data_IF_857231538626
#
_entry.id   IF_857231538626
#
_cell.length_a   1.000
_cell.length_b   1.000
_cell.length_c   1.000
_cell.angle_alpha   90.00
_cell.angle_beta   90.00
_cell.angle_gamma   90.00
#
_symmetry.space_group_name_H-M   'P 1'
#
loop_
_entity.id
_entity.type
_entity.pdbx_description
1 polymer ?
#
# COMPACT_ATOMS: atom_id res chain seq x y z
N UNK A 1 12.55 -31.19 -5.41
CA UNK A 1 11.41 -30.44 -6.36
C UNK A 1 12.50 -29.25 -6.07
N UNK A 2 11.99 -28.33 -7.10
CA UNK A 2 12.97 -27.15 -7.37
C UNK A 2 12.07 -25.95 -6.89
N UNK A 3 12.44 -24.44 -6.81
CA UNK A 3 11.48 -23.19 -6.48
C UNK A 3 9.99 -23.43 -6.83
N UNK A 4 9.95 -23.97 -8.60
CA UNK A 4 8.67 -24.02 -8.81
C UNK A 4 7.39 -24.46 -8.23
N UNK A 5 8.21 -26.16 -8.05
CA UNK A 5 7.39 -26.64 -8.04
C UNK A 5 7.27 -27.57 -6.74
N UNK A 6 7.86 -26.41 -5.44
CA UNK A 6 7.62 -26.18 -4.35
C UNK A 6 6.60 -24.83 -3.98
N UNK A 7 6.94 -23.82 -5.15
CA UNK A 7 5.74 -23.12 -4.95
C UNK A 7 4.32 -23.34 -5.68
N UNK A 8 4.40 -24.14 -6.46
CA UNK A 8 3.31 -24.56 -7.27
C UNK A 8 2.53 -25.80 -6.44
N UNK A 9 2.93 -26.00 -5.24
CA UNK A 9 2.51 -27.31 -4.62
C UNK A 9 1.79 -26.61 -3.18
N UNK A 10 2.20 -25.61 -2.55
CA UNK A 10 2.24 -25.04 -1.37
C UNK A 10 2.03 -23.38 -1.07
N UNK A 11 1.90 -22.94 -1.88
CA UNK A 11 1.62 -21.64 -2.16
C UNK A 11 -0.06 -21.30 -2.89
N UNK A 12 -0.48 -21.24 -2.30
CA UNK A 12 -2.04 -20.62 -2.90
C UNK A 12 -1.83 -19.51 -4.07
N UNK A 13 -2.64 -19.73 -5.30
CA UNK A 13 -2.40 -19.74 -6.59
C UNK A 13 -2.88 -18.13 -6.38
N UNK A 14 -2.92 -17.10 -5.87
CA UNK A 14 -3.17 -15.96 -5.97
C UNK A 14 -2.83 -15.12 -7.25
N UNK A 15 -1.70 -15.37 -7.81
CA UNK A 15 -1.26 -14.85 -8.74
C UNK A 15 -0.66 -15.25 -9.65
N UNK A 16 -0.81 -14.65 -10.76
CA UNK A 16 0.05 -15.10 -12.20
C UNK A 16 1.66 -14.86 -11.82
N UNK A 17 2.33 -15.54 -11.83
CA UNK A 17 3.98 -15.48 -11.97
C UNK A 17 4.64 -15.46 -13.58
N UNK A 18 5.78 -14.48 -13.64
CA UNK A 18 6.34 -15.08 -14.64
C UNK A 18 7.27 -16.29 -14.41
N UNK A 19 7.72 -17.23 -15.63
CA UNK A 19 8.15 -18.43 -15.33
C UNK A 19 9.75 -18.47 -15.28
N UNK A 20 10.35 -17.77 -13.88
CA UNK A 20 11.42 -17.30 -13.54
C UNK A 20 11.84 -17.52 -12.35
N UNK A 21 12.17 -18.31 -11.71
CA UNK A 21 12.75 -18.60 -10.19
C UNK A 21 14.10 -17.61 -10.41
N UNK A 22 14.02 -16.40 -9.11
CA UNK A 22 14.97 -15.48 -8.62
C UNK A 22 15.50 -16.08 -7.95
N UNK A 23 17.14 -15.96 -7.66
CA UNK A 23 17.85 -16.27 -6.00
C UNK A 23 18.19 -15.68 -5.51
N UNK A 24 18.81 -14.30 -6.16
CA UNK A 24 20.26 -13.54 -5.59
C UNK A 24 19.87 -12.16 -6.45
N UNK A 25 20.42 -11.10 -6.30
CA UNK A 25 20.74 -9.92 -7.22
C UNK A 25 21.86 -8.68 -6.60
N UNK A 26 22.15 -7.79 -6.83
CA UNK A 26 22.61 -6.66 -6.38
C UNK A 26 22.59 -5.17 -7.28
N UNK A 27 21.67 -4.29 -6.96
CA UNK A 27 21.58 -2.90 -7.42
C UNK A 27 20.53 -3.05 -8.19
N UNK A 28 20.65 -3.03 -10.08
CA UNK A 28 19.66 -3.54 -10.61
C UNK A 28 19.67 -4.79 -11.06
N UNK A 29 21.01 -5.50 -10.53
CA UNK A 29 20.82 -6.85 -11.43
C UNK A 29 20.21 -8.07 -10.77
N UNK A 30 19.59 -8.74 -10.98
CA UNK A 30 19.08 -10.45 -10.65
C UNK A 30 19.70 -11.46 -11.44
N UNK A 31 19.21 -12.37 -10.34
CA UNK A 31 20.03 -13.65 -11.33
C UNK A 31 19.37 -14.69 -10.90
N UNK A 32 18.76 -15.49 -11.44
CA UNK A 32 17.85 -17.03 -11.39
C UNK A 32 18.78 -18.27 -11.12
N UNK A 33 18.33 -19.31 -10.64
CA UNK A 33 18.46 -20.17 -9.96
C UNK A 33 19.86 -20.96 -10.83
N UNK A 34 19.36 -20.69 -12.53
CA UNK A 34 20.67 -21.31 -13.18
C UNK A 34 21.85 -19.83 -13.42
N UNK A 35 21.68 -19.25 -12.40
CA UNK A 35 22.77 -17.96 -12.71
C UNK A 35 22.80 -16.74 -14.24
N UNK A 36 21.26 -17.08 -14.58
CA UNK A 36 20.78 -16.44 -15.79
C UNK A 36 20.63 -14.82 -15.14
N UNK A 37 21.47 -13.99 -15.77
CA UNK A 37 21.28 -12.54 -15.61
C UNK A 37 19.92 -11.73 -15.91
N UNK A 38 19.27 -10.74 -15.31
CA UNK A 38 17.81 -10.17 -15.43
C UNK A 38 18.20 -8.53 -15.13
N UNK A 39 18.06 -7.81 -15.96
CA UNK A 39 18.19 -6.19 -15.07
C UNK A 39 16.35 -6.01 -14.86
N UNK A 40 16.79 -5.88 -13.45
CA UNK A 40 15.42 -5.07 -12.53
C UNK A 40 14.71 -3.81 -13.26
N UNK A 41 13.62 -3.69 -13.90
CA UNK A 41 13.34 -2.49 -13.72
C UNK A 41 11.53 -1.96 -13.18
N UNK A 42 11.64 -3.35 -12.25
CA UNK A 42 10.24 -3.50 -11.30
C UNK A 42 10.36 -2.75 -9.95
N UNK A 43 11.45 -3.01 -9.61
CA UNK A 43 11.99 -2.88 -7.90
C UNK A 43 11.17 -3.16 -7.06
N UNK A 44 10.93 -4.93 -7.61
CA UNK A 44 9.78 -5.20 -6.47
C UNK A 44 8.33 -4.31 -6.32
N UNK A 45 7.81 -3.52 -7.14
CA UNK A 45 6.66 -2.59 -7.28
C UNK A 45 7.02 -1.21 -6.52
N UNK A 46 8.65 -0.95 -6.42
CA UNK A 46 8.73 0.23 -6.06
C UNK A 46 9.27 -0.08 -3.98
N UNK A 47 9.10 -1.77 -3.78
CA UNK A 47 9.66 -1.62 -2.59
C UNK A 47 11.15 -1.51 -2.74
N UNK A 48 12.61 -2.00 -3.07
CA UNK A 48 14.06 -1.82 -3.55
C UNK A 48 14.44 -0.57 -4.39
N UNK A 49 13.87 0.27 -4.03
CA UNK A 49 13.87 1.78 -4.29
C UNK A 49 15.41 2.45 -4.11
N UNK A 50 16.28 1.37 -3.27
CA UNK A 50 17.69 1.73 -3.12
C UNK A 50 18.70 0.53 -4.15
N UNK A 51 17.81 -0.24 -4.46
CA UNK A 51 18.77 -1.19 -5.03
C UNK A 51 18.68 -2.87 -4.86
N UNK A 52 18.28 -4.16 -4.92
CA UNK A 52 18.74 -5.02 -4.29
C UNK A 52 20.15 -5.20 -3.63
N UNK A 53 19.96 -5.88 -2.38
CA UNK A 53 21.06 -5.78 -1.36
C UNK A 53 21.67 -4.70 -1.05
N UNK A 54 21.15 -3.83 -1.27
CA UNK A 54 22.00 -1.78 -1.00
C UNK A 54 22.87 -2.42 0.37
N UNK A 55 23.98 -2.06 0.29
CA UNK A 55 24.90 -1.80 1.86
C UNK A 55 24.64 -1.23 2.79
N UNK A 56 24.34 -0.21 2.35
CA UNK A 56 24.11 1.08 3.00
C UNK A 56 22.75 0.49 4.28
N UNK A 57 21.68 0.54 3.12
CA UNK A 57 20.27 -0.47 3.60
C UNK A 57 20.51 -1.10 4.73
N UNK A 58 21.43 -2.53 4.24
CA UNK A 58 21.59 -3.47 5.36
C UNK A 58 22.30 -3.62 6.32
N UNK A 59 23.17 -2.64 6.22
CA UNK A 59 23.71 -1.90 7.66
C UNK A 59 23.32 -1.40 8.91
N UNK A 60 22.70 -0.29 7.87
CA UNK A 60 21.60 0.44 8.85
C UNK A 60 20.69 -0.54 9.62
N UNK A 61 19.65 -1.29 8.91
CA UNK A 61 18.92 -3.05 9.08
C UNK A 61 19.66 -3.37 10.55
N UNK A 62 20.63 -3.73 10.01
CA UNK A 62 21.36 -4.64 10.72
C UNK A 62 21.78 -4.25 12.15
N UNK A 63 22.10 -2.80 12.35
CA UNK A 63 22.38 -1.96 12.99
C UNK A 63 21.49 -2.02 14.44
N UNK A 64 20.39 -1.43 13.42
CA UNK A 64 18.86 -1.54 14.19
C UNK A 64 18.06 -3.08 14.75
N UNK A 65 18.59 -3.75 14.32
CA UNK A 65 18.15 -5.48 14.75
C UNK A 65 19.14 -5.51 16.03
N UNK A 66 20.32 -5.34 16.03
CA UNK A 66 21.37 -5.70 17.04
C UNK A 66 20.78 -4.63 18.35
N UNK A 67 19.90 -3.60 18.38
CA UNK A 67 19.27 -2.69 19.74
C UNK A 67 18.10 -3.16 19.80
N UNK A 68 17.59 -2.92 18.92
CA UNK A 68 15.68 -3.61 19.04
C UNK A 68 15.02 -3.63 18.28
N UNK A 69 14.05 -4.32 17.40
CA UNK A 69 13.72 -4.97 16.59
C UNK A 69 12.33 -4.69 16.32
N UNK A 70 11.30 -5.01 17.61
CA UNK A 70 10.17 -4.78 17.90
C UNK A 70 9.36 -4.62 19.26
N UNK A 71 8.80 -3.52 19.56
CA UNK A 71 8.58 -3.70 21.05
C UNK A 71 6.79 -3.27 20.94
N UNK A 72 5.91 -3.15 20.18
CA UNK A 72 4.80 -3.11 19.75
C UNK A 72 4.61 -1.60 20.07
N UNK A 73 3.46 -1.19 19.43
CA UNK A 73 2.98 0.39 19.59
C UNK A 73 2.56 1.37 21.46
N UNK A 74 2.67 0.47 22.15
CA UNK A 74 2.53 0.45 23.60
C UNK A 74 3.42 0.97 24.47
N UNK A 75 4.76 1.25 23.24
CA UNK A 75 5.66 2.13 24.05
C UNK A 75 6.42 3.18 22.73
N UNK A 76 7.22 4.01 23.10
CA UNK A 76 8.04 5.14 22.51
C UNK A 76 9.12 4.57 21.31
N UNK A 77 9.85 4.71 19.93
CA UNK A 77 10.84 4.04 19.77
C UNK A 77 11.12 5.27 18.80
N UNK A 78 12.77 5.73 19.14
CA UNK A 78 13.13 6.30 18.15
C UNK A 78 13.24 6.50 16.56
N UNK A 79 13.51 5.32 16.33
CA UNK A 79 13.32 5.25 15.01
C UNK A 79 11.85 5.92 14.51
N UNK A 80 10.81 5.24 14.87
CA UNK A 80 9.56 5.41 14.69
C UNK A 80 9.54 7.08 14.90
N UNK A 81 9.91 7.89 15.34
CA UNK A 81 9.66 9.03 16.35
C UNK A 81 10.13 9.89 15.33
N UNK A 82 11.50 9.45 15.07
CA UNK A 82 12.39 10.56 14.40
C UNK A 82 12.09 10.79 12.44
N UNK A 83 11.77 9.24 12.00
CA UNK A 83 10.69 8.96 10.95
C UNK A 83 9.46 9.84 10.87
N UNK A 84 8.83 9.92 11.49
CA UNK A 84 7.69 10.71 11.44
C UNK A 84 7.93 12.30 11.76
N UNK A 85 9.12 12.67 12.52
CA UNK A 85 9.37 13.68 12.59
C UNK A 85 9.81 15.03 10.83
N UNK A 86 11.06 13.59 10.11
CA UNK A 86 11.66 13.59 8.80
C UNK A 86 10.17 14.02 7.84
N UNK A 87 9.26 12.83 7.81
CA UNK A 87 8.35 13.33 7.19
C UNK A 87 7.19 14.31 7.11
N UNK A 88 6.89 14.69 8.29
CA UNK A 88 6.53 15.86 8.49
C UNK A 88 6.69 17.43 8.11
N UNK A 89 8.34 17.46 8.44
CA UNK A 89 9.01 18.62 8.17
C UNK A 89 9.08 18.38 6.31
N UNK A 90 9.26 17.26 5.80
CA UNK A 90 9.37 17.23 4.77
C UNK A 90 8.04 17.69 3.45
N UNK A 91 7.31 17.13 4.14
CA UNK A 91 5.49 17.34 3.75
C UNK A 91 4.67 18.11 4.39
N UNK A 92 4.93 19.06 5.16
CA UNK A 92 3.99 20.15 6.07
C UNK A 92 3.15 19.29 6.68
N UNK A 93 2.56 18.03 6.46
CA UNK A 93 1.59 17.38 7.41
C UNK A 93 1.92 17.38 8.80
N UNK A 94 1.30 17.35 9.64
CA UNK A 94 1.33 17.81 11.04
C UNK A 94 1.76 16.10 11.77
N UNK A 95 1.14 15.34 11.22
CA UNK A 95 1.15 13.52 12.47
C UNK A 95 1.49 12.53 11.06
N UNK A 96 1.83 11.57 11.54
CA UNK A 96 2.18 10.45 9.91
C UNK A 96 1.80 9.43 11.49
N UNK A 97 0.84 8.01 10.03
CA UNK A 97 -0.18 7.22 10.57
C UNK A 97 1.16 6.14 10.15
N UNK A 98 1.60 5.16 10.48
CA UNK A 98 2.55 4.32 9.93
C UNK A 98 1.37 3.09 9.69
N UNK A 99 1.40 1.92 8.80
CA UNK A 99 0.96 0.66 8.98
C UNK A 99 2.33 -0.06 8.35
N UNK A 100 1.53 -1.73 8.09
CA UNK A 100 1.94 -2.19 7.19
C UNK A 100 1.81 -2.54 5.44
N UNK A 101 1.88 -2.05 5.51
CA UNK A 101 0.94 -1.83 3.34
C UNK A 101 0.44 -0.74 3.27
N UNK A 102 0.31 -0.55 1.91
CA UNK A 102 -0.76 0.41 1.27
C UNK A 102 -2.27 -0.05 1.48
N UNK A 103 -2.68 -0.86 1.41
CA UNK A 103 -4.08 -1.08 1.60
C UNK A 103 -4.26 -0.52 3.27
N UNK A 104 -3.70 -1.29 4.53
CA UNK A 104 -3.77 -0.50 5.46
C UNK A 104 -3.42 1.33 5.52
N UNK A 105 -2.81 1.48 4.92
CA UNK A 105 -2.61 2.80 5.04
C UNK A 105 -4.27 3.58 4.81
N UNK A 106 -4.62 3.29 3.41
CA UNK A 106 -5.87 3.34 3.02
C UNK A 106 -7.27 3.05 3.88
N UNK A 107 -7.05 1.76 4.42
CA UNK A 107 -8.20 2.13 5.50
C UNK A 107 -8.11 2.62 6.59
N UNK A 108 -6.87 3.20 7.09
CA UNK A 108 -6.51 3.86 8.16
C UNK A 108 -6.86 5.34 7.41
N UNK A 109 -7.17 5.92 6.38
CA UNK A 109 -7.24 6.99 5.55
C UNK A 109 -8.91 7.27 5.55
N UNK A 110 -9.39 6.17 5.12
CA UNK A 110 -11.00 6.12 5.14
C UNK A 110 -11.80 5.87 6.13
N UNK A 111 -11.14 5.79 7.64
CA UNK A 111 -11.46 5.60 8.90
C UNK A 111 -11.41 6.86 9.50
N UNK A 112 -10.07 7.46 8.94
CA UNK A 112 -10.03 9.11 9.77
C UNK A 112 -10.82 9.97 8.97
N UNK A 113 -10.99 10.06 7.63
CA UNK A 113 -11.90 10.77 7.34
C UNK A 113 -13.62 10.85 7.60
N UNK A 114 -14.16 9.25 7.38
CA UNK A 114 -15.63 9.13 8.07
C UNK A 114 -15.39 9.49 9.58
N UNK A 115 -14.34 9.07 10.26
CA UNK A 115 -14.54 9.80 11.98
C UNK A 115 -14.41 11.17 12.03
N UNK A 116 -13.95 11.82 11.21
CA UNK A 116 -14.08 12.90 11.46
C UNK A 116 -15.42 13.86 10.90
N UNK A 117 -15.45 13.72 10.17
CA UNK A 117 -16.91 13.59 9.16
C UNK A 117 -17.71 14.06 10.48
N UNK A 118 -18.12 12.72 10.92
CA UNK A 118 -19.09 12.09 11.90
C UNK A 118 -18.99 13.29 13.23
N UNK A 119 -17.69 13.34 13.52
CA UNK A 119 -17.60 14.20 14.62
C UNK A 119 -17.83 15.47 14.51
N UNK A 120 -17.35 16.20 13.34
CA UNK A 120 -18.05 17.30 12.96
C UNK A 120 -18.94 17.93 12.42
N UNK A 121 -19.95 16.58 12.03
CA UNK A 121 -20.69 17.16 10.98
C UNK A 121 -22.27 16.11 11.08
N UNK A 122 -21.78 15.40 12.23
CA UNK A 122 -22.80 14.10 12.60
C UNK A 122 -23.07 13.07 11.59
N UNK A 123 -23.74 12.26 11.34
CA UNK A 123 -24.46 10.94 10.62
C UNK A 123 -24.92 11.58 9.42
N UNK A 124 -24.68 10.90 8.51
CA UNK A 124 -25.25 10.72 7.27
C UNK A 124 -24.20 11.45 5.67
N UNK A 125 -22.84 11.73 6.37
CA UNK A 125 -21.42 12.04 5.53
C UNK A 125 -20.76 11.40 5.37
N UNK A 126 -20.99 10.40 5.13
CA UNK A 126 -19.95 8.89 4.90
C UNK A 126 -19.03 8.70 3.79
N UNK A 127 -19.76 9.41 2.52
CA UNK A 127 -19.29 8.83 1.48
C UNK A 127 -17.79 9.37 0.72
N UNK A 128 -17.10 8.37 0.50
CA UNK A 128 -15.72 8.96 -0.27
C UNK A 128 -15.59 8.68 -1.63
N UNK A 129 -15.23 9.98 -2.55
CA UNK A 129 -14.80 9.47 -3.99
C UNK A 129 -13.71 9.20 -4.34
N UNK A 130 -13.67 8.12 -5.07
CA UNK A 130 -12.04 7.81 -5.73
C UNK A 130 -12.19 7.76 -7.27
N UNK A 131 -11.08 7.55 -7.74
CA UNK A 131 -10.91 8.12 -9.06
C UNK A 131 -11.30 6.30 -9.84
N UNK A 132 -11.84 6.86 -10.94
CA UNK A 132 -12.25 5.70 -12.16
C UNK A 132 -10.46 5.01 -12.53
N UNK A 133 -10.40 3.91 -12.29
CA UNK A 133 -9.05 2.92 -12.76
C UNK A 133 -8.28 3.44 -11.55
N UNK A 134 -8.44 3.96 -10.63
CA UNK A 134 -7.37 3.92 -9.27
C UNK A 134 -7.06 2.22 -8.75
N UNK A 135 -6.31 2.43 -7.91
CA UNK A 135 -6.16 0.85 -7.21
C UNK A 135 -5.94 1.86 -5.56
N UNK A 136 -6.08 1.08 -4.65
CA UNK A 136 -6.51 1.50 -3.33
C UNK A 136 -6.34 -0.10 -2.32
N UNK A 137 -6.15 -1.15 -2.61
CA UNK A 137 -5.58 -1.89 -2.24
C UNK A 137 -6.81 -3.22 -2.55
N UNK A 138 -6.31 -4.38 -1.40
CA UNK A 138 -7.23 -5.98 -1.95
C UNK A 138 -7.71 -6.08 -0.66
N UNK A 139 -7.92 -5.51 0.73
CA UNK A 139 -9.12 -5.27 1.71
C UNK A 139 -10.07 -5.41 1.11
N UNK A 140 -11.17 -6.10 1.83
CA UNK A 140 -12.68 -5.80 1.41
C UNK A 140 -13.15 -4.29 1.03
N UNK A 141 -12.60 -3.35 1.93
CA UNK A 141 -12.78 -1.75 1.94
C UNK A 141 -11.80 -1.40 1.01
N UNK A 142 -10.55 -1.73 0.41
CA UNK A 142 -9.85 -0.57 -0.22
C UNK A 142 -10.52 -1.45 -1.38
N UNK A 143 -11.00 -2.77 -1.63
CA UNK A 143 -11.67 -3.36 -3.28
C UNK A 143 -12.40 -2.25 -3.31
N UNK A 144 -13.36 -2.45 -2.53
CA UNK A 144 -14.69 -1.52 -2.76
C UNK A 144 -14.33 0.17 -3.10
N UNK A 145 -13.29 0.37 -2.63
CA UNK A 145 -12.65 2.21 -3.12
C UNK A 145 -11.61 1.64 -4.09
N UNK A 146 -11.57 1.00 -4.87
CA UNK A 146 -10.52 0.96 -5.93
C UNK A 146 -11.49 0.74 -7.11
N UNK A 147 -11.31 1.65 -8.09
CA UNK A 147 -12.34 1.99 -9.42
C UNK A 147 -12.15 1.42 -10.55
N UNK A 148 -11.60 -0.13 -10.50
CA UNK A 148 -11.80 -0.94 -11.68
C UNK A 148 -12.63 -2.13 -11.45
N UNK A 149 -13.49 -1.70 -12.14
CA UNK A 149 -14.81 -3.15 -12.50
C UNK A 149 -13.93 -4.71 -12.23
N UNK A 150 -13.41 -4.93 -12.85
CA UNK A 150 -12.47 -6.35 -12.88
C UNK A 150 -11.93 -7.02 -11.43
N UNK A 151 -11.95 -6.02 -10.36
CA UNK A 151 -11.63 -6.47 -9.27
C UNK A 151 -12.79 -6.49 -8.11
N UNK A 152 -13.90 -6.00 -8.94
CA UNK A 152 -15.69 -6.20 -8.35
C UNK A 152 -16.31 -7.61 -7.95
N UNK A 153 -15.73 -8.09 -9.35
CA UNK A 153 -16.80 -9.95 -10.27
C UNK A 153 -17.04 -10.56 -8.99
N UNK A 154 -16.02 -10.80 -7.82
CA UNK A 154 -16.07 -11.95 -7.00
C UNK A 154 -16.14 -12.20 -5.35
N UNK A 155 -16.63 -10.93 -5.25
CA UNK A 155 -15.96 -10.42 -3.67
C UNK A 155 -16.90 -10.30 -2.91
N UNK A 156 -18.13 -10.05 -3.27
CA UNK A 156 -19.16 -9.02 -2.95
C UNK A 156 -20.04 -9.97 -2.04
N UNK A 157 -20.59 -9.12 -0.22
CA UNK A 157 -20.75 -7.74 -0.43
C UNK A 157 -19.60 -6.93 -0.43
N UNK A 158 -19.53 -5.67 -1.03
CA UNK A 158 -18.92 -4.72 -0.37
C UNK A 158 -18.75 -3.36 0.44
N UNK A 159 -17.99 -2.97 1.19
CA UNK A 159 -17.89 -1.99 2.22
C UNK A 159 -19.11 -1.02 0.94
N UNK A 160 -20.06 -0.57 1.24
CA UNK A 160 -20.61 0.40 0.92
C UNK A 160 -19.73 2.31 1.09
N UNK A 161 -20.33 3.03 0.41
CA UNK A 161 -20.23 4.29 0.69
C UNK A 161 -18.93 4.82 -0.18
N UNK A 162 -18.71 4.67 -1.71
CA UNK A 162 -17.54 4.81 -2.53
C UNK A 162 -18.37 5.69 -3.74
N UNK A 163 -17.77 6.58 -4.42
CA UNK A 163 -18.04 7.22 -5.66
C UNK A 163 -17.12 6.72 -6.55
N UNK A 164 -17.35 6.93 -7.89
CA UNK A 164 -15.99 6.76 -9.10
C UNK A 164 -15.73 7.67 -9.91
N UNK A 165 -14.99 9.03 -9.75
CA UNK A 165 -14.84 10.31 -10.66
C UNK A 165 -13.90 9.61 -11.46
N UNK A 166 -13.85 10.07 -12.77
CA UNK A 166 -13.04 10.01 -13.90
C UNK A 166 -12.15 11.31 -13.63
N UNK A 167 -10.64 10.39 -14.03
CA UNK A 167 -9.58 11.73 -13.85
C UNK A 167 -9.43 12.84 -14.40
N UNK A 168 -9.13 14.06 -13.63
CA UNK A 168 -9.69 14.93 -14.45
C UNK A 168 -10.61 15.38 -15.41
N UNK A 169 -11.52 15.05 -14.66
CA UNK A 169 -13.35 15.76 -14.95
C UNK A 169 -13.47 16.81 -13.43
N UNK A 170 -13.18 17.93 -13.46
CA UNK A 170 -13.50 18.41 -12.57
C UNK A 170 -15.33 18.76 -12.16
N UNK A 171 -15.59 18.92 -13.62
CA UNK A 171 -17.25 18.73 -13.48
C UNK A 171 -17.78 18.08 -12.51
N UNK A 172 -17.98 16.30 -13.17
CA UNK A 172 -17.93 15.77 -12.67
C UNK A 172 -17.86 15.58 -10.94
N UNK A 173 -17.13 15.76 -10.91
CA UNK A 173 -16.44 15.74 -9.28
C UNK A 173 -17.56 16.38 -9.05
N UNK A 174 -17.73 18.01 -9.58
CA UNK A 174 -18.63 18.88 -8.54
C UNK A 174 -19.98 17.98 -8.74
N UNK A 175 -20.67 17.48 -9.33
CA UNK A 175 -21.85 16.96 -9.41
C UNK A 175 -21.58 15.96 -8.34
N UNK A 176 -20.68 14.82 -8.11
CA UNK A 176 -20.78 13.68 -7.16
C UNK A 176 -20.83 14.30 -5.67
N UNK A 177 -19.90 15.70 -5.62
CA UNK A 177 -19.65 16.26 -4.44
C UNK A 177 -20.87 16.72 -3.62
N UNK A 178 -22.11 15.91 -3.17
CA UNK A 178 -23.30 15.90 -2.88
C UNK A 178 -22.70 15.98 -1.29
N UNK A 179 -24.00 16.34 -0.62
CA UNK A 179 -23.86 16.74 1.33
C UNK A 179 -23.02 15.33 2.19
N UNK A 180 -23.42 14.04 1.03
CA UNK A 180 -22.93 12.49 2.08
C UNK A 180 -21.56 12.42 1.89
N UNK A 181 -21.10 13.28 1.01
CA UNK A 181 -19.23 13.20 0.62
C UNK A 181 -18.61 13.77 1.84
N UNK A 182 -17.77 13.12 2.43
CA UNK A 182 -17.00 13.18 3.09
C UNK A 182 -14.93 13.48 3.05
N UNK A 183 -14.91 12.84 1.51
CA UNK A 183 -13.48 12.99 1.24
C UNK A 183 -13.63 12.55 -0.05
N UNK A 184 -12.84 13.04 -0.99
CA UNK A 184 -12.03 12.41 -2.46
C UNK A 184 -10.68 12.11 -2.39
#
# INVERSE_FOLDING_TARGET
>A
MNTKELDNEYVAHAYGRFDVALEKGKNSTLYDENGKEYIDFGSGIGVTAFGIADDEWKKAVIEQLDKLQHVSNLYYTSPCAKLAKLLCDKTGMKKVFFSNSGAESNEGAIKFARKYSHDKYGDGRSTIITLVNSFHGRTITTLAATGQNVFHTDFAPFTEGFKYCPANDIDALKEMATDDVCAV
#
